data_IF_893972623500
#
_entry.id   IF_893972623500
#
_cell.length_a   1.000
_cell.length_b   1.000
_cell.length_c   1.000
_cell.angle_alpha   90.00
_cell.angle_beta   90.00
_cell.angle_gamma   90.00
#
_symmetry.space_group_name_H-M   'P 1'
#
loop_
_entity.id
_entity.type
_entity.pdbx_description
1 polymer ?
#
# COMPACT_ATOMS: atom_id res chain seq x y z
N UNK A 1 -11.66 16.63 -23.22
CA UNK A 1 -11.72 15.36 -24.30
C UNK A 1 -11.77 14.18 -22.81
N UNK A 2 -12.61 13.21 -22.61
CA UNK A 2 -12.11 12.38 -21.73
C UNK A 2 -10.50 11.41 -22.38
N UNK A 3 -9.79 11.37 -21.43
CA UNK A 3 -8.38 10.81 -21.32
C UNK A 3 -8.73 9.48 -21.22
N UNK A 4 -8.09 8.84 -22.41
CA UNK A 4 -8.11 7.20 -22.72
C UNK A 4 -7.87 7.08 -21.80
N UNK A 5 -9.09 5.62 -21.22
CA UNK A 5 -8.52 4.80 -20.14
C UNK A 5 -7.66 3.70 -20.33
N UNK A 6 -6.60 3.58 -19.28
CA UNK A 6 -5.17 2.76 -19.60
C UNK A 6 -6.05 1.27 -19.11
N UNK A 7 -6.06 0.64 -19.46
CA UNK A 7 -6.21 -1.20 -18.96
C UNK A 7 -5.52 -2.09 -19.37
N UNK A 8 -4.95 -2.07 -18.58
CA UNK A 8 -3.42 -3.28 -18.44
C UNK A 8 -3.66 -4.39 -17.82
N UNK A 9 -2.87 -5.41 -17.69
CA UNK A 9 -3.01 -6.68 -17.25
C UNK A 9 -1.70 -7.11 -16.08
N UNK A 10 -1.29 -6.62 -15.20
CA UNK A 10 0.04 -6.46 -14.49
C UNK A 10 0.80 -7.93 -14.03
N UNK A 11 -0.66 -8.30 -13.36
CA UNK A 11 -0.44 -9.22 -12.42
C UNK A 11 -0.22 -10.68 -13.16
N UNK A 12 -0.31 -11.05 -14.74
CA UNK A 12 -0.01 -11.81 -15.57
C UNK A 12 1.58 -11.77 -15.77
N UNK A 13 2.42 -10.75 -15.24
CA UNK A 13 3.83 -10.86 -15.26
C UNK A 13 4.39 -10.93 -13.87
N UNK A 14 3.69 -11.25 -12.44
CA UNK A 14 4.23 -11.97 -11.65
C UNK A 14 4.93 -13.31 -12.02
N UNK A 15 6.48 -13.73 -11.93
CA UNK A 15 6.65 -14.90 -11.64
C UNK A 15 7.04 -15.27 -9.82
N UNK A 16 6.82 -16.42 -9.88
CA UNK A 16 7.09 -17.16 -8.32
C UNK A 16 8.83 -16.91 -7.89
N UNK A 17 9.50 -16.44 -6.71
CA UNK A 17 10.58 -16.56 -5.99
C UNK A 17 11.73 -17.35 -6.44
N UNK A 18 11.19 -18.89 -6.38
CA UNK A 18 12.02 -19.94 -6.17
C UNK A 18 12.20 -20.42 -7.89
N UNK A 19 11.37 -20.74 -8.62
CA UNK A 19 11.58 -20.69 -10.10
C UNK A 19 11.40 -20.16 -11.18
N UNK A 20 11.21 -19.05 -10.96
CA UNK A 20 10.61 -17.90 -11.84
C UNK A 20 9.98 -18.58 -13.00
N UNK A 21 8.95 -19.41 -12.60
CA UNK A 21 7.67 -19.05 -13.00
C UNK A 21 6.40 -18.74 -13.23
N UNK A 22 5.91 -18.26 -14.34
CA UNK A 22 4.18 -17.87 -13.86
C UNK A 22 3.29 -18.50 -13.07
N UNK A 23 2.77 -17.89 -12.23
CA UNK A 23 1.74 -18.70 -11.39
C UNK A 23 0.69 -19.11 -12.43
N UNK A 24 -0.36 -20.03 -11.74
CA UNK A 24 -1.42 -20.99 -12.46
C UNK A 24 -2.31 -19.24 -12.49
N UNK A 25 -3.09 -19.75 -13.85
CA UNK A 25 -3.91 -18.96 -14.51
C UNK A 25 -5.15 -18.62 -13.43
N UNK A 26 -5.51 -19.34 -12.76
CA UNK A 26 -6.57 -19.52 -11.91
C UNK A 26 -6.41 -18.53 -10.60
N UNK A 27 -4.80 -18.71 -10.14
CA UNK A 27 -4.39 -17.75 -8.94
C UNK A 27 -4.51 -16.28 -9.21
N UNK A 28 -3.91 -16.20 -11.04
CA UNK A 28 -3.86 -14.44 -11.30
C UNK A 28 -5.14 -13.88 -11.49
N UNK A 29 -6.33 -14.86 -11.65
CA UNK A 29 -8.00 -14.68 -12.21
C UNK A 29 -7.82 -14.08 -10.39
N UNK A 30 -8.23 -14.93 -9.26
CA UNK A 30 -8.23 -14.72 -8.10
C UNK A 30 -7.69 -13.54 -7.54
N UNK A 31 -6.66 -13.00 -8.19
CA UNK A 31 -5.97 -11.60 -7.67
C UNK A 31 -6.45 -10.71 -8.03
N UNK A 32 -7.33 -10.73 -9.71
CA UNK A 32 -7.89 -9.34 -9.97
C UNK A 32 -9.37 -9.24 -9.66
N UNK A 33 -9.79 -10.41 -9.13
CA UNK A 33 -11.46 -10.90 -8.32
C UNK A 33 -11.63 -10.17 -6.91
N UNK A 34 -10.52 -10.58 -6.25
CA UNK A 34 -10.00 -10.46 -4.80
C UNK A 34 -9.89 -8.45 -4.93
N UNK A 35 -9.22 -7.88 -5.99
CA UNK A 35 -8.59 -6.32 -6.14
C UNK A 35 -9.81 -6.25 -6.19
N UNK A 36 -10.48 -6.08 -7.20
CA UNK A 36 -11.91 -5.46 -7.93
C UNK A 36 -12.85 -5.72 -6.67
N UNK A 37 -13.52 -6.68 -6.24
CA UNK A 37 -13.77 -6.99 -4.70
C UNK A 37 -13.86 -6.44 -3.44
N UNK A 38 -12.80 -6.12 -2.90
CA UNK A 38 -12.30 -5.32 -1.93
C UNK A 38 -12.15 -3.78 -2.15
N UNK A 39 -12.24 -3.29 -3.35
CA UNK A 39 -11.65 -2.04 -3.55
C UNK A 39 -13.07 -1.32 -3.42
N UNK A 40 -13.98 -2.45 -3.77
CA UNK A 40 -15.29 -2.09 -4.04
C UNK A 40 -16.30 -2.07 -2.65
N UNK A 41 -16.00 -3.23 -1.65
CA UNK A 41 -16.29 -3.36 -0.95
C UNK A 41 -15.98 -2.32 0.81
N UNK A 42 -14.83 -2.06 0.03
CA UNK A 42 -14.02 -0.81 1.19
C UNK A 42 -14.02 0.39 0.94
N UNK A 43 -14.60 1.00 -0.62
CA UNK A 43 -14.87 2.13 -0.89
C UNK A 43 -15.46 3.56 -0.19
N UNK A 44 -16.47 3.25 0.82
CA UNK A 44 -16.60 4.21 1.74
C UNK A 44 -16.16 3.40 3.16
N UNK A 45 -15.02 3.48 3.37
CA UNK A 45 -14.29 2.66 4.57
C UNK A 45 -13.32 3.65 4.78
N UNK A 46 -12.74 5.04 5.39
CA UNK A 46 -11.72 5.44 5.96
C UNK A 46 -11.97 5.96 7.34
N UNK A 47 -11.11 6.45 8.00
CA UNK A 47 -11.08 6.92 9.70
C UNK A 47 -10.36 7.97 9.58
N UNK A 48 -11.01 9.32 10.03
CA UNK A 48 -10.15 10.42 10.47
C UNK A 48 -8.67 10.35 11.05
N UNK A 49 -7.49 11.22 10.60
CA UNK A 49 -6.37 11.26 11.69
C UNK A 49 -6.84 11.15 12.86
N UNK A 50 -6.12 10.55 13.73
CA UNK A 50 -6.55 10.69 15.46
C UNK A 50 -8.13 9.77 16.00
N UNK A 51 -8.94 9.35 15.28
CA UNK A 51 -9.65 8.44 15.44
C UNK A 51 -9.26 7.21 16.01
N UNK A 52 -10.06 6.73 17.07
CA UNK A 52 -9.71 5.53 17.94
C UNK A 52 -10.68 4.73 17.26
N UNK A 53 -11.09 4.75 16.05
CA UNK A 53 -11.82 3.34 15.39
C UNK A 53 -10.84 3.03 14.58
N UNK A 54 -11.44 1.76 13.85
CA UNK A 54 -10.44 0.54 13.67
C UNK A 54 -10.96 -0.49 12.13
N UNK A 55 -10.93 -0.77 11.24
CA UNK A 55 -11.27 -1.83 10.43
C UNK A 55 -10.91 -3.57 11.29
N UNK A 56 -12.15 -3.63 11.10
CA UNK A 56 -12.57 -5.21 11.57
C UNK A 56 -13.28 -5.80 10.20
N UNK A 57 -12.33 -7.41 9.77
CA UNK A 57 -13.27 -7.51 8.48
C UNK A 57 -13.17 -9.34 8.85
N UNK A 58 -14.24 -9.89 8.96
CA UNK A 58 -14.03 -11.40 9.04
C UNK A 58 -14.17 -11.77 7.36
N UNK A 59 -13.24 -12.71 7.31
CA UNK A 59 -13.06 -13.78 6.36
C UNK A 59 -13.78 -15.15 6.65
N UNK A 60 -14.60 -15.39 6.08
CA UNK A 60 -15.68 -16.83 6.08
C UNK A 60 -15.15 -18.19 5.15
N UNK A 61 -13.47 -18.27 5.71
CA UNK A 61 -13.42 -19.67 4.79
C UNK A 61 -12.05 -19.07 4.65
N UNK A 62 -11.23 -20.26 4.04
CA UNK A 62 -9.86 -20.34 3.54
C UNK A 62 -9.49 -20.66 2.31
N UNK A 63 -10.68 -20.75 1.35
CA UNK A 63 -10.05 -21.10 -0.09
C UNK A 63 -9.26 -20.48 -0.89
N UNK A 64 -8.71 -20.43 -1.91
CA UNK A 64 -7.78 -19.80 -2.84
C UNK A 64 -8.69 -18.60 -3.32
N UNK A 65 -9.57 -18.41 -3.41
CA UNK A 65 -10.28 -17.26 -3.64
C UNK A 65 -10.29 -16.51 -2.53
N UNK A 66 -11.10 -16.61 -1.16
CA UNK A 66 -10.87 -15.96 -0.29
C UNK A 66 -9.28 -15.27 0.29
N UNK A 67 -8.58 -16.33 0.62
CA UNK A 67 -6.78 -15.98 0.67
C UNK A 67 -6.43 -14.98 -0.47
N UNK A 68 -6.88 -14.94 -1.46
CA UNK A 68 -6.50 -13.78 -2.17
C UNK A 68 -7.10 -13.11 -1.85
N UNK A 69 -8.48 -12.89 -1.14
CA UNK A 69 -9.31 -11.49 -0.51
C UNK A 69 -8.67 -11.07 0.89
N UNK A 70 -7.56 -12.09 1.43
CA UNK A 70 -7.01 -11.60 2.68
C UNK A 70 -6.10 -10.98 1.95
N UNK A 71 -4.92 -11.68 1.09
CA UNK A 71 -3.94 -11.13 0.37
C UNK A 71 -4.65 -9.73 -0.32
N UNK A 72 -5.44 -9.26 -0.35
CA UNK A 72 -5.60 -8.11 -0.94
C UNK A 72 -6.13 -6.83 0.07
N UNK A 73 -6.39 -7.46 1.35
CA UNK A 73 -7.22 -6.84 2.04
C UNK A 73 -5.79 -6.19 2.84
N UNK A 74 -4.56 -6.95 3.02
CA UNK A 74 -3.63 -6.98 3.36
C UNK A 74 -2.48 -5.74 2.65
N UNK A 75 -2.99 -5.19 1.16
CA UNK A 75 -2.59 -4.65 0.47
C UNK A 75 -2.72 -3.19 0.32
N UNK A 76 -4.12 -3.32 0.73
CA UNK A 76 -4.63 -2.05 1.01
C UNK A 76 -5.54 -0.98 2.13
N UNK A 77 -5.80 -1.89 3.00
CA UNK A 77 -6.45 -1.53 4.48
C UNK A 77 -5.45 -1.35 4.98
N UNK A 78 -4.87 -0.33 5.00
CA UNK A 78 -4.15 0.82 5.85
C UNK A 78 -4.30 2.18 6.25
N UNK A 79 -4.79 2.80 6.87
CA UNK A 79 -5.64 3.78 7.45
C UNK A 79 -4.57 4.95 8.06
N UNK A 80 -5.15 5.79 7.86
CA UNK A 80 -4.18 7.20 8.27
C UNK A 80 -4.14 7.44 9.90
N UNK A 81 -5.13 6.87 10.35
CA UNK A 81 -5.39 6.85 11.93
C UNK A 81 -4.37 5.82 12.92
N UNK A 82 -3.62 4.91 12.10
CA UNK A 82 -2.74 4.22 12.84
C UNK A 82 -1.90 4.97 13.31
N UNK A 83 -1.32 4.38 14.89
CA UNK A 83 -0.55 5.14 15.63
C UNK A 83 0.37 3.97 16.22
N UNK A 84 1.31 4.10 14.95
CA UNK A 84 2.50 3.44 15.88
C UNK A 84 3.55 3.84 17.07
N UNK A 85 3.58 5.03 17.40
CA UNK A 85 3.70 5.67 18.83
C UNK A 85 2.39 6.26 18.94
N UNK A 86 2.40 6.51 20.78
CA UNK A 86 1.36 7.28 21.51
C UNK A 86 2.16 9.13 21.29
N UNK A 87 1.68 9.90 21.47
CA UNK A 87 1.81 11.24 21.68
C UNK A 87 3.27 11.68 22.59
N UNK A 88 3.77 10.34 23.43
CA UNK A 88 4.31 10.42 24.18
C UNK A 88 6.01 9.52 23.80
N UNK A 89 5.58 9.41 22.48
CA UNK A 89 6.71 8.67 21.90
C UNK A 89 7.17 6.93 22.41
N UNK A 90 6.35 6.45 23.11
CA UNK A 90 6.20 5.19 23.58
C UNK A 90 5.18 4.27 22.46
N UNK A 91 5.91 3.39 22.32
CA UNK A 91 5.57 1.91 21.15
C UNK A 91 4.23 1.10 21.56
N UNK A 92 3.00 1.73 20.67
CA UNK A 92 1.85 1.87 21.04
C UNK A 92 1.04 0.76 20.18
N UNK A 93 1.02 0.81 18.74
CA UNK A 93 0.81 0.53 17.54
C UNK A 93 -1.31 0.08 17.89
N UNK A 94 -1.95 1.26 17.84
CA UNK A 94 -2.87 1.19 17.87
C UNK A 94 -3.62 1.12 16.76
N UNK A 95 -5.21 1.14 16.75
CA UNK A 95 -5.85 1.04 15.51
C UNK A 95 -5.38 0.30 13.77
N UNK A 96 -5.03 -0.69 14.62
CA UNK A 96 -4.47 -1.80 13.21
C UNK A 96 -5.84 -1.99 12.68
N UNK A 97 -5.63 -2.64 11.48
CA UNK A 97 -6.69 -3.28 10.65
C UNK A 97 -6.58 -4.80 10.87
N UNK A 98 -7.45 -5.02 11.56
CA UNK A 98 -7.78 -6.78 11.94
C UNK A 98 -8.69 -7.62 10.64
N UNK A 99 -7.66 -8.70 10.34
CA UNK A 99 -8.43 -9.64 9.54
C UNK A 99 -8.80 -10.88 9.81
N UNK A 100 -9.85 -10.96 10.18
CA UNK A 100 -9.79 -12.34 10.94
C UNK A 100 -10.30 -13.69 9.78
N UNK A 101 -9.81 -14.58 9.62
CA UNK A 101 -9.98 -15.75 9.00
C UNK A 101 -10.42 -17.07 9.56
N UNK A 102 -11.36 -17.52 9.03
CA UNK A 102 -12.64 -18.53 9.81
C UNK A 102 -11.72 -19.73 9.04
N UNK A 103 -11.63 -20.65 9.49
CA UNK A 103 -10.83 -22.14 8.73
C UNK A 103 -11.32 -23.21 9.75
N UNK A 104 -11.32 -24.58 9.00
CA UNK A 104 -11.36 -25.82 9.55
C UNK A 104 -10.42 -26.48 9.28
N UNK A 105 -9.19 -25.78 9.09
CA UNK A 105 -7.63 -26.22 9.32
C UNK A 105 -7.28 -26.56 10.73
N UNK A 106 -6.27 -26.88 10.84
CA UNK A 106 -5.11 -26.87 12.20
C UNK A 106 -4.15 -26.04 11.68
N UNK A 107 -3.60 -25.47 12.97
CA UNK A 107 -2.87 -24.68 13.15
C UNK A 107 -1.63 -25.15 11.89
N UNK A 108 -1.08 -25.75 12.23
CA UNK A 108 0.21 -25.77 10.94
C UNK A 108 -0.69 -25.77 9.35
N UNK A 109 -1.72 -26.68 9.16
CA UNK A 109 -2.16 -26.50 7.54
C UNK A 109 -2.49 -25.10 6.98
N UNK A 110 -2.85 -24.69 7.99
CA UNK A 110 -3.56 -23.03 7.75
C UNK A 110 -2.36 -22.23 7.81
N UNK A 111 -1.20 -22.24 7.98
CA UNK A 111 -0.27 -21.19 8.73
C UNK A 111 0.80 -21.69 7.29
N UNK A 112 0.77 -22.86 6.24
CA UNK A 112 1.39 -23.63 5.73
C UNK A 112 0.43 -22.81 4.72
N UNK A 113 -0.85 -22.67 4.48
CA UNK A 113 -1.37 -22.32 3.38
C UNK A 113 -1.07 -20.78 3.06
N UNK A 114 -1.09 -19.91 4.14
CA UNK A 114 -0.95 -18.54 4.49
C UNK A 114 0.31 -18.22 4.09
N UNK A 115 1.40 -18.78 4.60
CA UNK A 115 2.93 -18.61 3.77
C UNK A 115 3.02 -19.04 2.11
N UNK A 116 2.20 -19.41 1.58
CA UNK A 116 2.35 -19.46 0.31
C UNK A 116 2.95 -17.84 -0.65
N UNK A 117 3.68 -17.76 -1.28
CA UNK A 117 3.93 -16.53 -1.81
C UNK A 117 2.39 -15.98 -2.60
N UNK A 118 1.37 -16.86 -3.46
CA UNK A 118 0.27 -16.32 -3.71
C UNK A 118 -0.61 -15.74 -2.73
N UNK A 119 -0.69 -15.85 -1.79
CA UNK A 119 -1.45 -15.12 -0.32
C UNK A 119 -0.11 -13.98 0.33
N UNK A 120 -0.07 -14.74 1.69
CA UNK A 120 0.18 -13.74 3.12
C UNK A 120 2.26 -14.13 2.64
N UNK A 121 2.63 -14.96 1.84
CA UNK A 121 4.25 -15.22 2.25
C UNK A 121 5.09 -14.52 3.26
N UNK A 122 5.89 -13.75 3.14
CA UNK A 122 6.52 -13.68 4.71
C UNK A 122 5.26 -12.59 5.40
N UNK A 123 4.98 -12.11 4.87
CA UNK A 123 4.29 -11.14 6.01
C UNK A 123 3.22 -11.93 7.27
N UNK A 124 2.72 -13.07 7.29
CA UNK A 124 2.62 -13.76 8.49
C UNK A 124 3.34 -14.22 9.30
N UNK A 125 4.93 -14.11 9.20
CA UNK A 125 6.18 -14.56 10.11
C UNK A 125 5.88 -12.86 10.59
N UNK A 126 6.18 -11.97 10.15
CA UNK A 126 6.31 -10.63 10.76
C UNK A 126 5.29 -9.71 11.04
N UNK A 127 4.21 -9.97 10.74
CA UNK A 127 3.31 -9.10 11.54
C UNK A 127 2.79 -9.82 12.35
N UNK A 128 1.85 -9.19 13.29
CA UNK A 128 0.98 -9.49 14.57
C UNK A 128 -0.44 -10.93 14.04
N UNK A 129 -0.24 -11.88 14.40
CA UNK A 129 -1.22 -12.69 14.71
C UNK A 129 -1.62 -13.44 15.82
N UNK A 130 -3.07 -13.79 15.72
CA UNK A 130 -3.94 -15.12 17.13
C UNK A 130 -3.93 -16.01 16.12
N UNK A 131 -3.84 -17.22 16.50
CA UNK A 131 -3.95 -18.28 15.82
C UNK A 131 -4.53 -19.19 17.25
N UNK A 132 -5.82 -19.64 16.95
CA UNK A 132 -6.92 -20.36 18.16
C UNK A 132 -6.54 -20.00 19.69
N UNK A 133 -6.20 -18.57 19.79
CA UNK A 133 -5.68 -17.71 20.97
C UNK A 133 -4.13 -17.89 21.61
N UNK A 134 -3.36 -18.20 20.37
CA UNK A 134 -2.11 -18.05 20.52
C UNK A 134 -1.54 -16.65 20.10
N UNK A 135 -0.86 -15.65 20.55
CA UNK A 135 -0.46 -14.48 19.87
C UNK A 135 0.89 -14.36 19.30
N UNK A 136 1.36 -14.66 18.03
CA UNK A 136 2.74 -14.68 18.09
C UNK A 136 2.68 -12.93 17.21
N UNK A 137 4.37 -13.02 17.28
CA UNK A 137 4.81 -11.25 17.21
C UNK A 137 3.97 -10.00 17.86
N UNK A 138 4.27 -9.86 19.31
CA UNK A 138 2.78 -9.27 19.58
C UNK A 138 3.20 -7.91 19.54
N UNK A 139 4.63 -7.49 19.40
CA UNK A 139 5.40 -6.38 19.56
C UNK A 139 5.54 -5.62 17.50
N UNK A 140 5.29 -6.58 16.63
CA UNK A 140 5.27 -6.52 15.41
C UNK A 140 4.96 -4.79 15.26
N UNK A 141 5.19 -3.94 14.29
CA UNK A 141 5.19 -2.76 14.19
C UNK A 141 4.37 -2.36 13.07
N UNK A 142 3.54 -3.00 11.92
CA UNK A 142 2.89 -3.48 11.11
C UNK A 142 1.45 -3.29 11.61
N UNK A 143 1.19 -2.35 10.70
CA UNK A 143 -0.68 -1.80 11.04
C UNK A 143 -1.29 -2.60 10.36
N UNK A 144 -1.48 -4.03 10.04
CA UNK A 144 -2.09 -5.03 10.39
C UNK A 144 -1.82 -6.68 10.93
N UNK A 145 -3.28 -6.83 11.53
CA UNK A 145 -3.11 -8.05 12.28
C UNK A 145 -3.96 -8.96 11.68
N UNK A 146 -3.28 -10.55 11.91
CA UNK A 146 -4.88 -11.87 11.28
C UNK A 146 -5.11 -12.45 12.97
N UNK A 147 -6.36 -12.84 12.86
CA UNK A 147 -6.73 -13.82 13.64
C UNK A 147 -7.37 -14.58 13.06
N UNK A 148 -6.67 -15.86 13.41
CA UNK A 148 -6.96 -17.28 13.02
C UNK A 148 -7.99 -17.62 13.65
N UNK A 149 -9.00 -18.08 13.28
CA UNK A 149 -10.98 -19.13 14.37
C UNK A 149 -10.67 -19.94 13.63
N UNK A 150 -11.56 -21.20 14.55
CA UNK A 150 -12.64 -22.01 13.89
C UNK A 150 -13.43 -21.64 13.59
N UNK A 151 -14.38 -20.38 14.84
CA UNK A 151 -15.26 -20.25 14.81
C UNK A 151 -15.68 -18.63 14.55
N UNK A 152 -16.88 -18.22 13.84
CA UNK A 152 -16.97 -16.77 12.92
C UNK A 152 -17.18 -15.82 14.85
N UNK A 153 -16.78 -14.84 15.09
CA UNK A 153 -17.03 -13.79 15.84
C UNK A 153 -18.56 -13.58 15.57
N UNK A 154 -19.42 -13.30 16.36
CA UNK A 154 -20.64 -13.35 16.13
C UNK A 154 -20.80 -11.38 15.86
N UNK A 155 -20.17 -10.38 16.41
CA UNK A 155 -19.94 -8.86 16.24
C UNK A 155 -19.03 -8.25 15.12
N UNK A 156 -19.35 -8.71 14.24
CA UNK A 156 -17.97 -8.49 13.02
C UNK A 156 -19.03 -7.46 11.97
N UNK A 157 -18.74 -6.12 12.23
CA UNK A 157 -19.42 -4.88 10.97
C UNK A 157 -19.09 -5.62 9.30
N UNK A 158 -18.26 -6.25 9.11
CA UNK A 158 -17.89 -6.44 7.93
C UNK A 158 -17.38 -8.44 7.77
N UNK A 159 -18.53 -9.13 7.04
CA UNK A 159 -18.15 -10.64 6.80
C UNK A 159 -17.73 -10.63 5.38
N UNK A 160 -17.28 -11.22 4.80
CA UNK A 160 -17.07 -12.06 3.24
C UNK A 160 -16.75 -13.24 3.36
N UNK A 161 -17.85 -13.38 2.89
CA UNK A 161 -18.18 -15.21 2.12
C UNK A 161 -17.80 -15.13 0.51
N UNK A 162 -17.53 -16.28 0.17
CA UNK A 162 -16.85 -17.06 -0.89
C UNK A 162 -18.19 -16.42 -2.03
N UNK A 163 -19.61 -16.82 -1.45
CA UNK A 163 -20.63 -16.51 -2.04
C UNK A 163 -20.56 -14.78 -2.64
N UNK A 164 -20.41 -14.01 -1.86
CA UNK A 164 -20.46 -12.54 -1.81
C UNK A 164 -19.75 -12.25 -3.07
N UNK A 165 -18.43 -12.77 -2.82
CA UNK A 165 -16.77 -12.93 -4.03
C UNK A 165 -17.45 -12.98 -5.53
N UNK A 166 -18.01 -14.35 -5.53
CA UNK A 166 -18.39 -15.07 -6.74
C UNK A 166 -19.85 -14.44 -7.37
N UNK A 167 -20.56 -14.11 -6.50
CA UNK A 167 -21.82 -13.08 -7.11
C UNK A 167 -21.43 -11.81 -7.61
N UNK A 168 -20.38 -11.17 -7.25
CA UNK A 168 -19.64 -9.88 -6.85
C UNK A 168 -19.22 -10.56 -8.73
N UNK A 169 -18.08 -10.86 -8.56
CA UNK A 169 -17.32 -11.29 -10.03
C UNK A 169 -18.08 -11.70 -10.93
N UNK A 170 -19.66 -12.03 -11.05
CA UNK A 170 -20.41 -12.90 -12.13
C UNK A 170 -21.14 -11.61 -12.19
N UNK A 171 -21.31 -10.34 -11.19
CA UNK A 171 -22.14 -9.39 -12.26
C UNK A 171 -21.36 -8.40 -12.89
N UNK A 172 -19.58 -8.37 -12.54
CA UNK A 172 -19.03 -7.33 -13.22
C UNK A 172 -18.64 -7.90 -14.78
N UNK A 173 -18.18 -6.50 -15.46
CA UNK A 173 -17.85 -6.98 -16.86
C UNK A 173 -16.34 -7.60 -16.80
N UNK A 174 -16.30 -8.62 -17.27
CA UNK A 174 -15.22 -9.41 -17.40
C UNK A 174 -14.17 -8.95 -17.71
N UNK A 175 -14.30 -7.91 -19.46
CA UNK A 175 -12.73 -7.34 -19.73
C UNK A 175 -12.26 -6.22 -18.40
N UNK A 176 -13.38 -5.52 -17.89
CA UNK A 176 -12.90 -4.84 -17.00
C UNK A 176 -12.75 -4.94 -15.73
N UNK A 177 -13.11 -6.76 -15.40
CA UNK A 177 -12.86 -7.66 -13.94
C UNK A 177 -11.71 -8.16 -14.17
N UNK A 178 -10.73 -8.91 -15.45
CA UNK A 178 -9.75 -8.70 -15.46
C UNK A 178 -8.27 -8.24 -16.16
N UNK A 179 -8.60 -6.45 -15.91
CA UNK A 179 -7.93 -5.37 -16.23
C UNK A 179 -7.70 -4.36 -15.54
N UNK A 180 -6.87 -3.44 -15.42
CA UNK A 180 -6.66 -2.31 -14.51
C UNK A 180 -6.53 -1.42 -14.84
N UNK A 181 -7.21 -0.19 -14.60
CA UNK A 181 -6.78 1.37 -14.85
C UNK A 181 -5.58 1.31 -14.09
N UNK A 182 -4.58 1.48 -14.85
CA UNK A 182 -3.11 1.99 -14.58
C UNK A 182 -2.77 3.24 -14.33
N UNK A 183 -3.53 4.51 -14.95
CA UNK A 183 -3.52 5.66 -14.55
C UNK A 183 -3.15 6.52 -13.49
N UNK A 184 -3.27 6.28 -12.33
CA UNK A 184 -2.87 6.31 -10.76
C UNK A 184 -1.68 6.02 -11.12
N UNK A 185 -1.73 4.73 -11.11
CA UNK A 185 -0.21 4.22 -10.78
C UNK A 185 0.78 4.60 -11.64
N UNK A 186 0.28 4.84 -12.90
CA UNK A 186 1.71 5.71 -13.67
C UNK A 186 2.19 7.14 -12.94
N UNK A 187 1.14 8.31 -12.47
CA UNK A 187 1.31 8.89 -11.73
C UNK A 187 2.13 9.06 -10.47
N UNK A 188 1.43 8.00 -9.53
CA UNK A 188 2.47 7.44 -8.37
C UNK A 188 4.30 7.34 -9.09
N UNK A 189 4.14 6.57 -9.97
CA UNK A 189 5.73 6.60 -10.33
C UNK A 189 6.25 7.70 -10.89
N UNK A 190 5.62 8.58 -11.05
CA UNK A 190 6.19 10.32 -11.95
C UNK A 190 6.63 11.15 -10.41
N UNK A 191 5.55 10.53 -9.59
CA UNK A 191 6.11 11.11 -8.02
C UNK A 191 7.66 10.83 -7.85
N UNK A 192 8.30 9.72 -7.90
CA UNK A 192 9.52 8.94 -7.65
C UNK A 192 10.51 9.47 -8.74
N UNK A 193 9.85 10.17 -9.95
CA UNK A 193 11.08 10.90 -10.71
C UNK A 193 11.97 12.20 -10.31
N UNK A 194 10.66 12.92 -9.66
CA UNK A 194 11.49 14.33 -8.78
C UNK A 194 11.84 13.60 -7.82
N UNK A 195 13.01 12.45 -7.14
CA UNK A 195 14.02 12.07 -6.34
C UNK A 195 14.83 13.23 -6.51
N UNK A 196 15.47 13.60 -7.51
CA UNK A 196 16.79 14.34 -7.80
C UNK A 196 15.98 16.19 -7.36
N UNK A 197 15.15 16.14 -7.00
CA UNK A 197 14.36 17.38 -6.88
C UNK A 197 14.32 17.37 -5.20
N UNK A 198 13.77 16.60 -4.53
CA UNK A 198 13.36 16.37 -3.04
C UNK A 198 14.93 15.45 -2.19
N UNK A 199 15.51 14.91 -2.72
CA UNK A 199 16.61 14.95 -2.31
C UNK A 199 17.67 15.80 -1.23
N UNK A 200 17.57 16.86 -1.50
CA UNK A 200 18.43 17.74 -1.18
C UNK A 200 17.68 18.79 0.17
N UNK A 201 16.32 18.14 0.37
CA UNK A 201 15.84 18.78 1.79
C UNK A 201 16.43 17.87 3.08
N UNK A 202 16.72 18.70 3.96
CA UNK A 202 16.83 18.31 5.01
C UNK A 202 15.87 17.46 5.31
N UNK A 203 16.58 16.63 6.98
CA UNK A 203 15.30 15.44 7.22
C UNK A 203 15.12 16.21 8.80
N UNK A 204 15.39 17.12 9.18
CA UNK A 204 14.41 18.11 9.96
C UNK A 204 13.21 18.31 8.76
N UNK A 205 12.35 18.11 9.66
CA UNK A 205 10.96 18.45 9.48
C UNK A 205 10.24 18.07 8.29
N UNK A 206 10.55 16.62 7.98
CA UNK A 206 10.38 16.27 6.27
C UNK A 206 9.04 16.19 6.33
N UNK A 207 8.32 16.13 7.20
CA UNK A 207 6.66 16.67 6.68
C UNK A 207 5.92 17.65 6.69
N UNK A 208 6.88 18.59 6.92
CA UNK A 208 6.24 20.47 6.45
C UNK A 208 6.14 20.15 5.04
N UNK A 209 5.26 20.34 4.22
CA UNK A 209 4.27 20.48 3.20
C UNK A 209 5.39 21.61 2.12
N UNK A 210 5.58 23.23 3.06
CA UNK A 210 6.52 24.10 2.35
C UNK A 210 7.25 23.47 2.27
N UNK A 211 8.48 22.48 2.32
CA UNK A 211 9.29 21.72 2.22
C UNK A 211 9.33 21.64 0.66
N UNK A 212 8.25 21.10 0.13
CA UNK A 212 7.76 20.51 -0.90
C UNK A 212 7.22 21.42 -2.13
N UNK A 213 6.84 22.57 -2.27
CA UNK A 213 6.01 23.52 -2.84
C UNK A 213 6.82 23.53 -4.08
N UNK A 214 7.85 23.48 -4.11
CA UNK A 214 8.82 23.37 -5.64
C UNK A 214 8.89 22.23 -6.38
N UNK A 215 8.79 21.22 -5.63
CA UNK A 215 8.78 19.48 -5.85
C UNK A 215 6.90 19.68 -6.44
N UNK A 216 5.85 19.66 -5.99
CA UNK A 216 4.81 19.79 -6.21
C UNK A 216 4.58 20.63 -7.03
N UNK A 217 4.89 21.50 -7.24
CA UNK A 217 4.60 22.90 -8.80
C UNK A 217 5.55 21.75 -9.93
N UNK A 218 6.72 21.78 -9.70
CA UNK A 218 7.14 20.81 -10.53
C UNK A 218 6.20 19.48 -11.58
N UNK A 219 5.67 18.74 -10.31
CA UNK A 219 4.75 17.39 -10.39
C UNK A 219 3.91 18.32 -11.41
N UNK A 220 2.89 19.34 -10.77
CA UNK A 220 2.10 19.73 -11.40
C UNK A 220 1.76 20.08 -12.88
N UNK A 221 2.79 20.87 -13.00
CA UNK A 221 2.94 21.80 -14.29
C UNK A 221 3.84 21.15 -15.28
N UNK A 222 4.81 20.77 -15.06
CA UNK A 222 5.40 20.07 -15.51
C UNK A 222 5.24 18.41 -15.76
N UNK A 223 5.68 17.41 -14.59
CA UNK A 223 4.97 15.67 -14.80
C UNK A 223 3.38 15.55 -15.32
N UNK A 224 2.69 15.92 -14.47
CA UNK A 224 1.15 15.73 -14.97
C UNK A 224 0.28 16.36 -16.39
N UNK A 225 1.66 17.32 -17.09
CA UNK A 225 1.06 17.38 -18.45
C UNK A 225 1.20 16.39 -19.69
N UNK A 226 2.55 15.65 -19.33
CA UNK A 226 3.29 14.52 -19.76
C UNK A 226 1.87 13.34 -20.41
N UNK A 227 1.44 13.42 -21.61
CA UNK A 227 0.98 12.32 -22.11
C UNK A 227 1.50 10.71 -21.12
N UNK A 228 0.13 10.07 -20.72
CA UNK A 228 0.01 9.19 -19.69
C UNK A 228 0.50 8.18 -20.77
N UNK A 229 1.99 7.43 -19.98
CA UNK A 229 1.94 6.07 -21.34
C UNK A 229 1.64 4.81 -20.10
N UNK A 230 1.32 3.66 -21.45
CA UNK A 230 1.08 2.43 -20.61
C UNK A 230 2.38 2.02 -19.44
N UNK A 231 2.09 1.58 -17.83
CA UNK A 231 3.02 1.04 -17.29
C UNK A 231 3.69 0.00 -17.42
N UNK A 232 2.87 -1.26 -18.24
CA UNK A 232 3.71 -1.66 -18.84
C UNK A 232 4.86 -1.73 -19.97
N UNK A 233 5.80 -2.30 -18.99
CA UNK A 233 7.37 -2.19 -20.43
C UNK A 233 7.35 -3.75 -20.97
N UNK A 234 6.86 -4.34 -21.89
CA UNK A 234 6.75 -5.30 -21.94
C UNK A 234 8.54 -6.01 -21.45
N UNK A 235 9.01 -5.51 -22.27
CA UNK A 235 10.37 -5.93 -22.56
C UNK A 235 11.40 -5.43 -21.01
N UNK A 236 10.91 -4.80 -20.63
CA UNK A 236 11.83 -4.74 -19.04
C UNK A 236 11.11 -5.82 -18.05
N UNK A 237 9.74 -5.79 -18.36
CA UNK A 237 8.84 -6.54 -17.08
C UNK A 237 9.16 -8.58 -17.26
N UNK A 238 9.50 -8.52 -18.84
CA UNK A 238 9.51 -9.83 -19.01
C UNK A 238 11.45 -10.46 -18.43
N UNK A 239 11.76 -9.75 -18.31
CA UNK A 239 13.26 -9.18 -17.90
C UNK A 239 13.57 -9.13 -16.14
N UNK A 240 12.66 -8.52 -15.59
CA UNK A 240 12.89 -8.42 -14.53
C UNK A 240 11.93 -7.80 -13.55
N UNK A 241 11.75 -8.85 -12.73
CA UNK A 241 10.82 -9.02 -11.61
C UNK A 241 11.04 -8.21 -10.42
N UNK A 242 12.33 -7.15 -10.19
CA UNK A 242 12.20 -6.60 -9.55
C UNK A 242 11.59 -4.86 -10.27
N UNK A 243 11.46 -5.13 -11.48
CA UNK A 243 10.86 -3.93 -12.51
C UNK A 243 9.37 -4.48 -12.20
N UNK A 244 8.80 -5.17 -12.50
CA UNK A 244 7.28 -5.69 -12.40
C UNK A 244 6.94 -5.51 -10.68
N UNK A 245 7.17 -6.30 -9.78
CA UNK A 245 7.34 -6.01 -8.16
C UNK A 245 7.33 -4.33 -8.24
N UNK A 246 8.48 -3.33 -8.32
CA UNK A 246 8.40 -2.05 -7.95
C UNK A 246 6.82 -1.18 -8.80
N UNK A 247 6.61 -1.33 -10.18
CA UNK A 247 5.76 -0.75 -10.41
C UNK A 247 4.34 -1.16 -9.98
N UNK A 248 4.43 -2.47 -9.29
CA UNK A 248 3.05 -3.09 -8.70
C UNK A 248 3.02 -2.30 -7.43
N UNK A 249 3.92 -2.06 -6.93
CA UNK A 249 4.35 -0.97 -5.72
C UNK A 249 3.63 -0.01 -5.81
N UNK A 250 3.44 0.58 -6.87
CA UNK A 250 3.00 1.84 -7.36
C UNK A 250 1.54 1.92 -7.75
N UNK A 251 1.21 0.66 -7.88
CA UNK A 251 -0.31 -0.03 -8.01
C UNK A 251 -1.08 0.14 -6.71
N UNK A 252 -0.41 -0.46 -5.85
CA UNK A 252 -1.43 -1.00 -4.51
C UNK A 252 -1.29 0.35 -3.63
N UNK A 253 -0.06 1.15 -3.60
CA UNK A 253 -0.19 2.64 -3.29
C UNK A 253 -1.55 3.39 -4.18
N UNK A 254 -1.42 3.36 -4.92
CA UNK A 254 -2.43 4.11 -5.50
C UNK A 254 -3.80 3.62 -5.78
N UNK A 255 -4.62 2.40 -5.07
CA UNK A 255 -5.55 1.73 -4.63
C UNK A 255 -5.93 2.31 -3.35
N UNK A 256 -4.82 3.08 -2.52
CA UNK A 256 -5.46 3.58 -1.48
C UNK A 256 -6.02 5.00 -1.28
N UNK A 257 -5.30 6.13 -2.59
CA UNK A 257 -5.66 7.34 -2.75
C UNK A 257 -7.39 7.71 -2.31
N UNK A 258 -8.07 7.11 -2.62
CA UNK A 258 -10.11 7.34 -2.59
C UNK A 258 -9.82 7.57 -0.84
N UNK A 259 -9.38 6.22 -0.36
CA UNK A 259 -9.46 6.43 1.42
C UNK A 259 -9.13 7.17 2.20
N UNK A 260 -7.42 7.48 1.85
CA UNK A 260 -6.42 8.63 1.75
C UNK A 260 -7.87 10.35 1.98
N UNK A 261 -8.03 10.02 1.14
CA UNK A 261 -8.90 11.54 0.71
C UNK A 261 -10.29 11.30 1.16
N UNK A 262 -10.62 10.65 1.50
CA UNK A 262 -12.07 10.60 2.21
C UNK A 262 -11.34 10.45 3.82
N UNK A 263 -10.61 10.04 4.42
CA UNK A 263 -9.87 10.16 5.54
C UNK A 263 -9.89 11.92 6.22
N UNK A 264 -8.88 12.41 4.95
CA UNK A 264 -8.95 13.68 5.00
C UNK A 264 -10.48 14.91 4.97
N UNK A 265 -11.42 14.37 4.39
CA UNK A 265 -12.34 14.82 4.30
C UNK A 265 -13.05 14.70 5.54
N UNK A 266 -13.32 13.69 5.76
CA UNK A 266 -13.89 13.26 7.31
C UNK A 266 -13.20 14.06 8.64
N UNK A 267 -11.99 14.11 9.00
CA UNK A 267 -11.27 15.25 9.39
C UNK A 267 -11.98 16.85 8.93
N UNK A 268 -12.03 17.43 8.18
CA UNK A 268 -12.36 18.70 7.53
C UNK A 268 -13.83 18.66 8.16
N UNK A 269 -14.62 17.69 7.76
CA UNK A 269 -16.19 17.78 8.51
C UNK A 269 -16.04 17.95 10.10
N UNK A 270 -15.29 17.05 10.81
CA UNK A 270 -14.88 17.12 11.96
C UNK A 270 -14.44 18.93 13.09
N UNK A 271 -13.57 19.20 12.00
CA UNK A 271 -12.47 20.35 12.48
C UNK A 271 -13.04 21.27 11.96
N UNK A 272 -13.63 21.45 10.84
CA UNK A 272 -13.86 22.98 10.47
C UNK A 272 -12.73 23.18 9.12
N UNK A 273 -11.86 22.80 9.38
CA UNK A 273 -10.45 23.05 9.06
C UNK A 273 -10.28 22.41 7.04
N UNK A 274 -9.90 23.83 6.47
CA UNK A 274 -9.77 23.90 4.90
C UNK A 274 -8.99 22.06 4.50
N UNK A 275 -9.35 22.22 3.75
CA UNK A 275 -9.37 20.78 2.83
C UNK A 275 -7.33 20.68 2.55
N UNK A 276 -6.71 21.79 2.10
CA UNK A 276 -5.64 22.02 2.03
C UNK A 276 -4.84 21.97 3.51
N UNK A 277 -4.85 22.84 4.11
CA UNK A 277 -4.52 22.93 5.86
C UNK A 277 -4.62 21.33 6.21
N UNK A 278 -5.37 20.69 6.03
CA UNK A 278 -5.72 18.83 6.49
C UNK A 278 -4.91 18.28 6.31
N UNK A 279 -4.27 18.19 4.61
CA UNK A 279 -3.48 17.72 4.18
C UNK A 279 -2.03 18.07 4.65
N UNK A 280 -1.75 19.01 4.75
CA UNK A 280 -0.73 19.58 5.16
C UNK A 280 -0.72 18.84 6.86
N UNK A 281 -1.03 19.50 7.75
CA UNK A 281 -1.50 19.23 9.09
C UNK A 281 -1.22 18.05 9.20
N UNK A 282 -1.78 16.73 8.58
CA UNK A 282 -1.71 15.06 8.65
C UNK A 282 -0.66 14.43 7.59
N UNK A 283 0.17 15.36 6.97
CA UNK A 283 1.25 14.52 6.05
C UNK A 283 1.87 13.38 7.10
N UNK A 284 2.31 14.11 8.34
CA UNK A 284 3.21 13.07 9.02
C UNK A 284 2.24 11.43 9.20
N UNK A 285 0.85 11.37 9.50
CA UNK A 285 0.04 10.56 9.78
C UNK A 285 -0.54 9.67 8.39
N UNK A 286 -0.26 10.14 7.51
CA UNK A 286 -0.75 9.82 6.08
C UNK A 286 0.83 8.98 5.62
N UNK A 287 2.06 9.63 5.97
CA UNK A 287 3.46 9.15 5.76
C UNK A 287 3.74 7.96 5.91
N UNK A 288 3.55 7.91 7.26
CA UNK A 288 2.91 6.51 8.31
C UNK A 288 2.24 5.94 7.75
N UNK A 289 1.31 6.06 7.67
CA UNK A 289 0.03 4.58 6.76
C UNK A 289 0.85 4.08 5.37
N UNK A 290 1.35 5.50 4.60
CA UNK A 290 2.13 4.59 3.22
C UNK A 290 3.36 3.75 3.69
N UNK A 291 3.95 3.75 4.82
CA UNK A 291 5.22 3.31 4.88
C UNK A 291 4.87 2.08 5.45
N UNK A 292 4.08 1.83 6.12
CA UNK A 292 3.47 0.69 6.55
C UNK A 292 2.70 -0.41 5.39
N UNK A 293 1.61 0.21 4.87
CA UNK A 293 1.20 -0.28 3.41
C UNK A 293 2.13 -1.00 2.53
N UNK A 294 3.37 -0.46 1.89
CA UNK A 294 5.09 -0.30 1.98
C UNK A 294 5.64 -1.40 2.14
N UNK A 295 5.68 -1.53 3.28
CA UNK A 295 6.14 -2.78 4.61
C UNK A 295 5.27 -3.65 4.02
N UNK A 296 4.29 -3.97 4.20
CA UNK A 296 3.15 -5.09 4.13
C UNK A 296 3.50 -5.49 2.37
N UNK A 297 3.17 -4.49 1.11
CA UNK A 297 3.70 -5.33 -0.15
C UNK A 297 4.69 -6.21 0.18
N UNK A 298 5.83 -5.40 0.19
CA UNK A 298 6.88 -5.83 0.02
C UNK A 298 7.26 -7.27 1.17
N UNK A 299 6.36 -7.23 2.06
CA UNK A 299 6.35 -8.66 2.46
C UNK A 299 6.00 -9.57 1.98
N UNK A 300 4.97 -9.32 1.13
CA UNK A 300 3.72 -10.12 0.57
C UNK A 300 4.26 -10.62 -0.58
N UNK A 301 5.44 -9.39 -1.54
CA UNK A 301 6.55 -9.99 -2.35
C UNK A 301 7.56 -10.29 -2.41
N UNK A 302 7.65 -10.69 -1.50
CA UNK A 302 8.83 -11.87 -0.52
C UNK A 302 9.99 -11.39 -0.72
N UNK A 303 9.71 -9.85 -0.27
CA UNK A 303 11.40 -9.53 0.20
C UNK A 303 11.17 -9.81 1.91
N UNK A 304 12.27 -9.69 2.67
CA UNK A 304 12.77 -10.07 3.63
C UNK A 304 13.49 -8.69 4.67
N UNK A 305 13.28 -8.32 5.90
CA UNK A 305 14.06 -7.47 6.46
C UNK A 305 15.66 -8.35 6.42
N UNK A 306 16.57 -6.77 6.24
CA UNK A 306 18.11 -7.56 6.65
C UNK A 306 18.08 -8.15 8.22
N UNK A 307 18.97 -9.88 7.45
CA UNK A 307 19.85 -10.49 8.77
C UNK A 307 20.50 -9.29 9.43
N UNK A 308 20.45 -9.95 10.65
CA UNK A 308 21.77 -9.13 11.75
C UNK A 308 22.94 -8.93 10.90
N UNK A 309 23.34 -10.33 10.77
CA UNK A 309 24.50 -10.07 10.01
C UNK A 309 24.76 -9.17 8.36
N UNK A 310 23.64 -9.16 7.86
CA UNK A 310 23.73 -8.31 6.76
C UNK A 310 23.68 -6.98 7.35
N UNK A 311 23.09 -6.78 8.38
CA UNK A 311 22.90 -5.27 8.79
C UNK A 311 24.20 -4.86 9.14
N UNK A 312 24.52 -5.36 10.20
CA UNK A 312 26.09 -5.58 10.62
C UNK A 312 27.06 -4.76 9.30
N UNK A 313 26.85 -5.74 8.44
CA UNK A 313 27.92 -5.58 6.78
C UNK A 313 27.59 -4.04 6.38
N UNK A 314 26.42 -3.95 6.29
CA UNK A 314 25.90 -2.63 5.55
C UNK A 314 26.21 -1.67 6.53
N UNK A 315 26.36 -1.41 7.57
CA UNK A 315 26.27 -0.22 8.67
C UNK A 315 27.69 -0.40 8.72
N UNK A 316 28.93 -1.15 8.39
CA UNK A 316 30.53 -1.24 8.35
C UNK A 316 30.86 -0.73 7.18
N UNK A 317 30.11 -0.66 5.90
CA UNK A 317 30.47 -0.08 4.24
C UNK A 317 29.93 1.26 4.27
N UNK A 318 30.62 2.13 3.58
CA UNK A 318 30.15 3.37 3.20
C UNK A 318 30.31 4.11 1.57
N UNK A 319 29.76 4.52 0.87
CA UNK A 319 29.78 5.24 0.12
C UNK A 319 29.26 4.67 -1.39
N UNK A 320 30.00 3.85 -2.07
CA UNK A 320 29.64 2.98 -3.68
C UNK A 320 29.70 1.45 -3.04
N UNK A 321 30.25 0.92 -1.82
CA UNK A 321 30.55 -0.38 -1.40
C UNK A 321 28.89 -0.36 -1.03
N UNK A 322 28.60 0.43 -0.30
CA UNK A 322 27.43 0.39 0.90
C UNK A 322 26.07 0.10 -0.38
N UNK A 323 25.93 1.17 -1.29
CA UNK A 323 25.15 1.25 -1.89
C UNK A 323 25.04 -0.01 -3.30
N UNK A 324 26.63 -0.60 -3.58
CA UNK A 324 26.49 -1.60 -4.18
C UNK A 324 26.35 -3.41 -3.44
N UNK A 325 26.26 -3.09 -2.03
CA UNK A 325 25.74 -4.22 -1.46
C UNK A 325 24.48 -4.17 -0.88
N UNK A 326 23.99 -3.28 -0.50
CA UNK A 326 22.28 -2.85 -0.81
C UNK A 326 21.79 -3.38 -1.97
N UNK A 327 22.20 -2.80 -3.31
CA UNK A 327 21.96 -3.47 -4.33
C UNK A 327 21.75 -4.55 -4.83
N UNK A 328 23.02 -5.79 -4.35
CA UNK A 328 22.88 -6.75 -4.31
C UNK A 328 21.82 -7.44 -3.54
N UNK A 329 21.89 -7.40 -2.12
CA UNK A 329 20.92 -7.54 -1.56
C UNK A 329 19.02 -7.60 -1.75
N UNK A 330 19.25 -6.54 -2.35
CA UNK A 330 17.56 -6.28 -2.97
C UNK A 330 17.21 -7.14 -4.27
N UNK A 331 18.65 -6.87 -4.78
CA UNK A 331 18.27 -7.73 -6.17
C UNK A 331 18.62 -9.48 -6.34
N UNK A 332 18.65 -10.32 -4.99
CA UNK A 332 18.95 -11.69 -4.49
C UNK A 332 17.59 -12.16 -5.39
N UNK A 333 17.93 -13.64 -5.96
CA UNK A 333 16.60 -13.91 -6.40
C UNK A 333 15.71 -15.04 -5.94
N UNK A 334 16.13 -15.50 -5.22
CA UNK A 334 15.72 -16.22 -3.90
C UNK A 334 14.93 -15.51 -2.91
N UNK A 335 16.45 -14.76 -2.10
CA UNK A 335 15.78 -14.04 -0.77
C UNK A 335 16.12 -12.92 -0.87
N UNK A 336 15.37 -11.61 -1.69
CA UNK A 336 15.99 -10.35 -2.00
C UNK A 336 15.30 -9.76 -0.35
N UNK A 337 16.05 -8.32 0.42
CA UNK A 337 15.74 -8.06 1.39
C UNK A 337 16.07 -6.60 1.28
N UNK A 338 15.32 -5.77 1.96
CA UNK A 338 15.57 -4.41 1.70
C UNK A 338 15.13 -3.66 3.47
N UNK A 339 15.90 -2.59 3.44
CA UNK A 339 16.93 -2.08 4.35
C UNK A 339 15.62 -1.27 5.60
N UNK A 340 14.62 -0.88 4.17
CA UNK A 340 13.73 -0.11 4.45
C UNK A 340 12.47 -1.15 5.49
N UNK A 341 12.33 -2.02 5.61
CA UNK A 341 11.96 -3.30 6.25
C UNK A 341 11.84 -2.87 7.57
N UNK A 342 11.45 -1.94 8.04
CA UNK A 342 11.52 -1.42 9.75
C UNK A 342 10.09 -0.65 10.29
N UNK A 343 9.72 -0.09 11.47
CA UNK A 343 9.48 0.50 11.94
C UNK A 343 9.14 1.87 11.48
N UNK A 344 8.34 2.88 11.00
CA UNK A 344 8.26 4.16 10.59
C UNK A 344 9.40 5.27 11.66
N UNK A 345 9.29 5.26 12.72
CA UNK A 345 10.19 5.43 13.63
C UNK A 345 11.73 4.99 13.38
N UNK A 346 11.55 3.75 13.22
CA UNK A 346 13.35 3.31 12.82
C UNK A 346 14.11 3.88 11.27
N UNK A 347 13.22 4.07 10.45
CA UNK A 347 13.62 4.40 8.80
C UNK A 347 13.86 6.13 9.06
N UNK A 348 13.52 6.67 9.86
CA UNK A 348 13.79 8.32 9.88
C UNK A 348 15.82 8.04 10.62
N UNK A 349 16.31 6.96 11.24
CA UNK A 349 17.69 6.52 11.39
C UNK A 349 18.50 5.83 10.63
N UNK A 350 17.34 5.18 10.00
CA UNK A 350 18.23 3.68 8.91
C UNK A 350 18.30 4.71 7.55
N UNK A 351 17.22 5.42 6.84
CA UNK A 351 17.21 6.22 5.76
C UNK A 351 15.81 6.80 5.11
N UNK A 352 16.26 8.46 5.84
CA UNK A 352 15.55 9.45 6.29
C UNK A 352 15.29 10.03 5.02
N UNK A 353 15.90 9.57 3.76
CA UNK A 353 15.18 9.91 2.31
C UNK A 353 14.14 9.33 1.72
N UNK A 354 13.92 8.16 2.29
CA UNK A 354 12.76 7.56 1.99
C UNK A 354 11.30 8.00 2.87
N UNK A 355 11.56 8.42 3.81
CA UNK A 355 10.46 9.26 4.53
C UNK A 355 10.35 10.98 3.22
N UNK A 356 10.92 11.50 3.13
CA UNK A 356 10.92 12.20 1.68
C UNK A 356 9.87 11.97 0.78
N UNK A 357 10.19 10.34 0.42
CA UNK A 357 9.08 10.22 -0.69
C UNK A 357 7.54 9.71 0.27
N UNK A 358 7.81 8.98 0.86
CA UNK A 358 6.28 9.09 1.38
C UNK A 358 5.15 10.44 1.81
N UNK A 359 6.13 11.40 2.21
CA UNK A 359 5.43 12.65 2.67
C UNK A 359 5.39 13.38 1.01
N UNK A 360 6.07 13.27 0.46
CA UNK A 360 6.05 13.96 -0.81
C UNK A 360 4.78 13.41 -1.90
N UNK A 361 5.15 12.41 -1.78
CA UNK A 361 3.91 11.09 -2.66
C UNK A 361 2.30 11.37 -1.78
N UNK A 362 2.14 11.76 -0.71
CA UNK A 362 0.77 11.71 -0.02
C UNK A 362 0.17 13.31 -0.44
N UNK A 363 0.92 14.22 0.05
CA UNK A 363 0.85 16.19 -0.81
C UNK A 363 0.70 15.59 -2.17
N UNK A 364 1.10 14.85 -2.97
CA UNK A 364 0.76 15.04 -4.36
C UNK A 364 -0.27 13.99 -4.36
N UNK A 365 -1.09 13.67 -3.72
CA UNK A 365 -2.70 12.56 -3.95
C UNK A 365 -3.79 13.42 -4.52
N UNK A 366 -4.07 14.52 -4.20
CA UNK A 366 -5.09 15.51 -3.96
C UNK A 366 -4.66 16.36 -5.76
N UNK A 367 -3.68 16.58 -6.05
CA UNK A 367 -3.04 17.19 -7.12
C UNK A 367 -3.15 15.94 -8.62
N UNK A 368 -3.20 14.46 -7.73
CA UNK A 368 -3.25 13.46 -8.76
C UNK A 368 -4.87 12.72 -8.96
N UNK A 369 -5.57 12.86 -8.04
CA UNK A 369 -6.84 12.63 -7.98
C UNK A 369 -7.74 14.31 -8.98
N UNK A 370 -7.54 15.02 -8.66
CA UNK A 370 -8.07 16.30 -9.38
C UNK A 370 -7.82 16.32 -11.01
N UNK A 371 -6.25 15.61 -11.14
CA UNK A 371 -6.31 15.80 -12.64
C UNK A 371 -7.01 14.79 -13.63
N UNK A 372 -7.16 13.51 -12.92
CA UNK A 372 -7.93 12.56 -13.31
C UNK A 372 -9.50 12.43 -12.99
N UNK A 373 -9.97 13.86 -12.26
CA UNK A 373 -11.11 13.59 -12.49
C UNK A 373 -12.03 13.04 -11.71
N UNK A 374 -11.42 12.86 -10.52
CA UNK A 374 -12.36 11.68 -9.55
C UNK A 374 -12.44 12.58 -8.48
N UNK A 375 -12.35 13.66 -7.89
CA UNK A 375 -13.19 14.70 -7.45
C UNK A 375 -13.47 15.64 -7.89
N UNK A 376 -15.43 15.73 -7.52
CA UNK A 376 -15.90 16.81 -7.74
C UNK A 376 -15.37 18.14 -7.61
N UNK A 377 -15.06 18.77 -8.98
CA UNK A 377 -15.12 20.36 -9.32
C UNK A 377 -15.60 21.02 -8.49
N UNK A 378 -15.10 22.10 -7.51
CA UNK A 378 -15.72 22.81 -6.41
C UNK A 378 -15.29 23.89 -7.31
N UNK A 379 -16.28 24.56 -7.63
CA UNK A 379 -16.97 25.74 -8.91
C UNK A 379 -16.08 26.74 -8.56
N UNK A 380 -14.95 26.97 -9.99
CA UNK A 380 -14.28 28.15 -9.93
C UNK A 380 -15.54 29.44 -9.82
N UNK A 381 -15.08 30.40 -9.05
CA UNK A 381 -15.85 31.82 -9.40
C UNK A 381 -15.90 32.02 -10.94
N UNK A 382 -16.73 32.55 -11.36
CA UNK A 382 -16.62 32.86 -13.10
C UNK A 382 -16.25 34.32 -12.40
N UNK A 383 -15.30 34.50 -12.75
CA UNK A 383 -14.64 35.76 -12.99
C UNK A 383 -15.96 36.80 -14.04
N UNK A 384 -16.65 38.05 -13.17
CA UNK A 384 -17.76 38.75 -13.58
C UNK A 384 -16.99 39.73 -14.51
N UNK A 385 -17.26 40.02 -16.09
CA UNK A 385 -17.18 40.83 -16.82
C UNK A 385 -17.31 42.52 -15.61
N UNK A 386 -16.42 43.08 -16.27
CA UNK A 386 -16.85 44.65 -15.61
C UNK A 386 -17.26 45.30 -17.07
N UNK A 387 -18.25 46.33 -16.60
CA UNK A 387 -18.61 46.87 -17.59
C UNK A 387 -17.44 48.49 -18.37
#
# INVERSE_FOLDING_TARGET
MKKKVLRERPFEYLRRLGDNQPFPAETVRNWYVARAYVLDKLKDTAFAPGSAERLSVVVDGDSPLLLSVVRQLALCAHYVNYEEYDQLGRFSCRNRTVVTIVTGKDKDSILSELGKEEYLNLLIRHCKYTVFGETVNEGSYIDIEFCIVRERPQDCPVCIKEEDVTGFAAACNQEELYSIDTRKAVLTGRVYKLGAIIDNLPAEDIHSAKRYIHALDTFQYRLLAEKIRPMIDDAKWKSSQTAVRGNLSNLFCSDCFESRALSIKRFCEASGMPEQDAWEINNEALSVSEHHRWVADKLIMGFRPLLEQERLSYESLFGKNRYSYWKMLKNDSKAPSHIDLCSYRDLRRIDPDNMKYDSFLMLAIPIILKTLCLLPSGRRPCGGKVG
#
